data_IF_922535225501
#
_entry.id   IF_922535225501
#
_cell.length_a   1.000
_cell.length_b   1.000
_cell.length_c   1.000
_cell.angle_alpha   90.00
_cell.angle_beta   90.00
_cell.angle_gamma   90.00
#
_symmetry.space_group_name_H-M   'P 1'
#
loop_
_entity.id
_entity.type
_entity.pdbx_description
1 polymer ?
#
# COMPACT_ATOMS: atom_id res chain seq x y z
N UNK A 1 -89.20 -38.27 -47.06
CA UNK A 1 -89.38 -39.21 -48.65
C UNK A 1 -88.15 -39.62 -49.08
N UNK A 2 -88.13 -41.05 -49.41
CA UNK A 2 -86.51 -41.51 -49.68
C UNK A 2 -85.91 -41.13 -50.65
N UNK A 3 -84.78 -41.10 -51.40
CA UNK A 3 -84.46 -42.28 -51.48
C UNK A 3 -82.93 -42.07 -52.21
N UNK A 4 -82.21 -42.67 -51.77
CA UNK A 4 -80.78 -43.21 -52.41
C UNK A 4 -80.65 -42.82 -53.97
N UNK A 5 -79.09 -42.58 -54.76
CA UNK A 5 -78.41 -43.00 -55.31
C UNK A 5 -77.06 -42.88 -54.74
N UNK A 6 -76.53 -43.91 -55.12
CA UNK A 6 -74.75 -44.31 -54.74
C UNK A 6 -74.28 -43.95 -55.85
N UNK A 7 -72.85 -43.82 -55.57
CA UNK A 7 -71.58 -43.50 -56.52
C UNK A 7 -70.89 -44.14 -56.57
N UNK A 8 -69.71 -44.79 -57.18
CA UNK A 8 -69.67 -46.34 -58.04
C UNK A 8 -67.87 -46.48 -57.05
N UNK A 9 -67.72 -47.51 -56.67
CA UNK A 9 -66.67 -48.30 -57.29
C UNK A 9 -65.23 -48.15 -57.17
N UNK A 10 -64.62 -48.78 -56.08
CA UNK A 10 -63.29 -48.82 -55.85
C UNK A 10 -62.36 -49.38 -56.87
N UNK A 11 -61.33 -48.56 -57.51
CA UNK A 11 -60.81 -49.07 -58.27
C UNK A 11 -59.54 -48.44 -57.40
N UNK A 12 -58.74 -50.74 -57.20
CA UNK A 12 -57.70 -50.90 -56.33
C UNK A 12 -56.76 -50.25 -57.29
N UNK A 13 -55.74 -49.07 -56.85
CA UNK A 13 -54.83 -48.97 -57.43
C UNK A 13 -53.61 -49.91 -56.06
N UNK A 14 -53.03 -51.04 -56.87
CA UNK A 14 -52.25 -51.89 -56.00
C UNK A 14 -50.65 -51.20 -56.21
N UNK A 15 -50.25 -50.60 -55.15
CA UNK A 15 -48.66 -51.03 -54.83
C UNK A 15 -48.72 -51.08 -53.34
N UNK A 16 -48.41 -51.98 -52.70
CA UNK A 16 -48.26 -52.28 -51.44
C UNK A 16 -46.58 -51.05 -51.29
N UNK A 17 -46.47 -50.08 -50.55
CA UNK A 17 -45.56 -49.25 -50.34
C UNK A 17 -44.67 -50.05 -48.91
N UNK A 18 -43.70 -51.06 -49.35
CA UNK A 18 -43.47 -52.05 -48.63
C UNK A 18 -42.89 -51.19 -47.20
N UNK A 19 -42.70 -52.25 -46.07
CA UNK A 19 -42.41 -51.73 -44.59
C UNK A 19 -41.22 -51.32 -44.65
N UNK A 20 -41.01 -49.04 -44.25
CA UNK A 20 -39.27 -48.68 -44.36
C UNK A 20 -38.93 -49.16 -43.51
N UNK A 21 -37.54 -49.90 -43.35
CA UNK A 21 -36.72 -50.10 -42.34
C UNK A 21 -36.55 -49.35 -41.89
N UNK A 22 -36.31 -49.45 -40.73
CA UNK A 22 -35.97 -48.01 -39.99
C UNK A 22 -34.84 -47.54 -40.28
N UNK A 23 -34.33 -46.26 -39.96
CA UNK A 23 -32.67 -45.66 -40.27
C UNK A 23 -31.50 -45.76 -39.13
N UNK A 24 -31.51 -47.30 -38.56
CA UNK A 24 -30.86 -47.62 -37.64
C UNK A 24 -29.52 -48.22 -38.27
N UNK A 25 -28.96 -47.98 -39.65
CA UNK A 25 -27.95 -48.26 -40.18
C UNK A 25 -27.39 -47.20 -41.74
N UNK A 26 -28.02 -46.05 -41.54
CA UNK A 26 -27.90 -45.19 -42.21
C UNK A 26 -26.47 -43.58 -41.99
N UNK A 27 -25.84 -44.04 -40.66
CA UNK A 27 -24.97 -42.86 -40.47
C UNK A 27 -24.08 -43.61 -38.80
N UNK A 28 -23.39 -44.99 -40.05
CA UNK A 28 -22.08 -45.52 -39.14
C UNK A 28 -21.36 -44.79 -38.22
N UNK A 29 -20.52 -43.87 -38.95
CA UNK A 29 -19.82 -42.73 -38.56
C UNK A 29 -20.49 -41.97 -37.34
N UNK A 30 -21.55 -42.04 -37.37
CA UNK A 30 -22.54 -40.95 -36.14
C UNK A 30 -22.77 -41.87 -34.93
N UNK A 31 -22.37 -42.97 -34.77
CA UNK A 31 -22.38 -44.50 -33.65
C UNK A 31 -21.40 -44.82 -33.33
N UNK A 32 -20.13 -44.46 -34.06
CA UNK A 32 -18.75 -44.48 -33.10
C UNK A 32 -18.82 -43.30 -31.93
N UNK A 33 -18.65 -43.89 -30.60
CA UNK A 33 -18.82 -42.70 -29.48
C UNK A 33 -17.66 -41.99 -29.92
N UNK A 34 -17.89 -40.92 -29.86
CA UNK A 34 -17.14 -39.67 -29.24
C UNK A 34 -15.80 -40.52 -28.07
N UNK A 35 -14.70 -40.62 -28.21
CA UNK A 35 -13.56 -41.37 -27.69
C UNK A 35 -13.33 -40.48 -26.07
N UNK A 36 -12.94 -41.52 -25.27
CA UNK A 36 -13.30 -41.01 -23.60
C UNK A 36 -12.75 -39.62 -23.55
N UNK A 37 -13.20 -38.92 -22.91
CA UNK A 37 -13.20 -37.81 -22.86
C UNK A 37 -12.27 -37.17 -21.98
N UNK A 38 -10.97 -36.40 -22.26
CA UNK A 38 -9.42 -36.10 -21.51
C UNK A 38 -9.74 -36.01 -20.58
N UNK A 39 -8.58 -36.47 -20.10
CA UNK A 39 -8.85 -35.88 -18.39
C UNK A 39 -9.25 -34.54 -18.14
N UNK A 40 -9.73 -34.22 -17.12
CA UNK A 40 -9.87 -32.87 -16.56
C UNK A 40 -8.71 -31.70 -16.77
N UNK A 41 -7.44 -32.43 -16.63
CA UNK A 41 -5.97 -31.53 -16.37
C UNK A 41 -5.50 -31.05 -17.70
N UNK A 42 -6.33 -32.15 -19.04
CA UNK A 42 -5.72 -32.08 -20.39
C UNK A 42 -6.35 -30.92 -20.99
N UNK A 43 -7.43 -30.68 -20.49
CA UNK A 43 -8.61 -29.70 -21.52
C UNK A 43 -8.16 -28.36 -21.42
N UNK A 44 -7.50 -28.19 -22.12
CA UNK A 44 -6.87 -26.36 -22.29
C UNK A 44 -8.23 -25.11 -21.53
N UNK A 45 -9.33 -25.51 -21.71
CA UNK A 45 -10.55 -25.42 -21.27
C UNK A 45 -11.03 -25.22 -20.01
N UNK A 46 -10.37 -26.45 -19.51
CA UNK A 46 -10.90 -26.37 -17.88
C UNK A 46 -10.08 -26.05 -16.96
N UNK A 47 -10.75 -25.22 -15.68
CA UNK A 47 -10.22 -25.15 -14.41
C UNK A 47 -9.14 -26.16 -14.05
N UNK A 48 -9.25 -27.10 -14.07
CA UNK A 48 -8.09 -28.02 -13.91
C UNK A 48 -6.80 -27.78 -14.75
N UNK A 49 -6.80 -27.77 -15.85
CA UNK A 49 -5.40 -27.39 -16.53
C UNK A 49 -4.96 -26.01 -16.66
N UNK A 50 -5.79 -24.93 -15.81
CA UNK A 50 -5.25 -23.83 -15.91
C UNK A 50 -4.45 -24.07 -14.30
N UNK A 51 -4.81 -24.90 -13.46
CA UNK A 51 -4.51 -24.88 -12.11
C UNK A 51 -2.88 -25.98 -12.09
N UNK A 52 -3.47 -26.91 -13.15
CA UNK A 52 -2.02 -26.94 -13.53
C UNK A 52 -0.67 -26.79 -14.20
N UNK A 53 -1.07 -25.89 -15.15
CA UNK A 53 -0.02 -25.04 -15.78
C UNK A 53 0.39 -24.26 -14.98
N UNK A 54 -0.46 -23.25 -13.53
CA UNK A 54 -0.07 -22.60 -12.95
C UNK A 54 0.87 -23.12 -11.53
N UNK A 55 0.75 -24.66 -11.12
CA UNK A 55 1.26 -25.23 -10.64
C UNK A 55 2.60 -25.70 -11.22
N UNK A 56 2.62 -26.09 -12.40
CA UNK A 56 4.17 -25.76 -13.34
C UNK A 56 4.82 -25.43 -13.50
N UNK A 57 3.96 -23.93 -13.49
CA UNK A 57 4.73 -22.77 -13.58
C UNK A 57 6.13 -22.50 -12.39
N UNK A 58 4.59 -22.81 -11.29
CA UNK A 58 4.99 -22.20 -9.72
C UNK A 58 6.36 -23.52 -9.46
N UNK A 59 6.51 -24.74 -9.58
CA UNK A 59 7.51 -25.66 -9.88
C UNK A 59 8.68 -25.04 -10.24
N UNK A 60 8.07 -24.64 -11.62
CA UNK A 60 9.49 -24.56 -12.50
C UNK A 60 10.30 -23.23 -11.64
N UNK A 61 9.10 -22.12 -10.94
CA UNK A 61 10.27 -20.93 -10.63
C UNK A 61 10.95 -20.99 -9.40
N UNK A 62 10.37 -22.32 -8.66
CA UNK A 62 11.07 -22.90 -7.66
C UNK A 62 11.95 -24.03 -7.78
N UNK A 63 12.33 -24.47 -8.68
CA UNK A 63 13.30 -25.39 -9.46
C UNK A 63 14.20 -24.40 -10.21
N UNK A 64 14.84 -23.35 -10.08
CA UNK A 64 15.49 -22.64 -10.64
C UNK A 64 16.62 -22.66 -10.16
N UNK A 65 17.65 -22.30 -10.65
CA UNK A 65 19.03 -22.17 -9.76
C UNK A 65 18.90 -20.73 -8.67
N UNK A 66 19.30 -21.40 -7.88
CA UNK A 66 18.76 -20.20 -6.36
C UNK A 66 19.69 -19.30 -6.54
N UNK A 67 18.95 -18.12 -5.68
CA UNK A 67 19.58 -16.55 -5.97
C UNK A 67 20.83 -16.52 -5.35
N UNK A 68 22.18 -15.95 -5.88
CA UNK A 68 23.41 -15.86 -5.20
C UNK A 68 23.22 -15.28 -3.43
N UNK A 69 23.73 -15.71 -2.76
CA UNK A 69 23.78 -15.14 -1.59
C UNK A 69 23.76 -13.57 -1.13
N UNK A 70 24.74 -12.69 -2.46
CA UNK A 70 24.71 -11.44 -2.38
C UNK A 70 23.48 -10.56 -3.03
N UNK A 71 22.59 -11.32 -3.63
CA UNK A 71 21.27 -10.82 -4.21
C UNK A 71 20.08 -10.83 -2.69
N UNK A 72 20.19 -11.64 -2.16
CA UNK A 72 19.20 -11.48 -0.99
C UNK A 72 19.25 -10.61 -0.11
N UNK A 73 18.15 -9.83 0.26
CA UNK A 73 17.50 -8.33 0.84
C UNK A 73 17.65 -8.95 2.16
N UNK A 74 18.30 -8.28 3.15
CA UNK A 74 18.44 -8.32 4.60
C UNK A 74 16.96 -7.83 4.71
N UNK A 75 16.53 -8.21 6.21
CA UNK A 75 15.21 -8.50 6.93
C UNK A 75 14.89 -6.82 6.94
N UNK A 76 13.19 -6.58 6.76
CA UNK A 76 13.06 -5.40 6.52
C UNK A 76 13.88 -4.04 5.70
N UNK A 77 14.71 -4.77 4.70
CA UNK A 77 14.77 -4.23 3.38
C UNK A 77 13.38 -4.33 2.35
N UNK A 78 13.40 -3.47 1.87
CA UNK A 78 12.39 -2.87 0.61
C UNK A 78 13.26 -2.61 -0.93
N UNK A 79 12.88 -3.50 -1.79
CA UNK A 79 12.80 -3.03 -3.01
C UNK A 79 12.21 -2.29 -4.01
N UNK A 80 12.11 -1.15 -4.85
CA UNK A 80 11.87 -0.02 -5.69
C UNK A 80 12.44 -0.63 -7.21
N UNK A 81 11.78 -1.19 -7.63
CA UNK A 81 11.75 -1.78 -8.87
C UNK A 81 10.95 -0.72 -10.50
N UNK A 82 12.05 -0.77 -11.56
CA UNK A 82 11.51 0.15 -12.47
C UNK A 82 12.51 1.44 -12.68
N UNK A 83 12.41 1.95 -14.09
CA UNK A 83 13.51 2.78 -14.00
C UNK A 83 12.82 4.29 -13.38
N UNK A 84 11.50 4.66 -13.98
CA UNK A 84 10.83 6.20 -13.46
C UNK A 84 10.95 5.75 -11.88
N UNK A 85 10.55 5.26 -10.82
CA UNK A 85 10.17 4.46 -10.02
C UNK A 85 11.62 4.68 -8.79
N UNK A 86 12.75 4.09 -9.29
CA UNK A 86 14.22 4.59 -9.01
C UNK A 86 14.42 5.75 -9.16
N UNK A 87 14.67 5.96 -10.29
CA UNK A 87 15.07 7.88 -10.51
C UNK A 87 13.95 8.76 -9.88
N UNK A 88 12.69 8.53 -9.46
CA UNK A 88 11.68 9.45 -8.37
C UNK A 88 12.14 9.46 -6.85
N UNK A 89 12.79 7.78 -6.56
CA UNK A 89 13.33 7.37 -5.25
C UNK A 89 14.68 8.31 -4.73
N UNK A 90 15.59 7.78 -5.63
CA UNK A 90 16.83 8.36 -5.51
C UNK A 90 16.59 10.18 -5.68
N UNK A 91 15.81 10.79 -6.17
CA UNK A 91 15.68 12.28 -6.51
C UNK A 91 15.05 12.97 -5.44
N UNK A 92 14.40 11.97 -4.75
CA UNK A 92 13.21 12.36 -3.30
C UNK A 92 13.88 12.20 -1.93
N UNK A 93 15.93 11.50 -2.58
CA UNK A 93 16.21 11.65 -0.78
C UNK A 93 16.26 10.14 -0.42
N UNK A 94 15.73 9.31 -1.02
CA UNK A 94 15.36 8.18 -0.22
C UNK A 94 16.75 7.31 -0.01
N UNK A 95 16.85 6.80 1.34
CA UNK A 95 17.91 6.43 1.64
C UNK A 95 17.90 5.06 0.43
N UNK A 96 19.34 4.62 0.43
CA UNK A 96 19.25 3.16 -0.52
C UNK A 96 20.78 2.47 -0.27
N UNK A 97 20.70 1.55 0.11
CA UNK A 97 22.07 0.47 0.18
C UNK A 97 23.09 0.16 -1.17
N UNK A 98 21.78 -0.43 -1.96
CA UNK A 98 22.55 -1.00 -3.54
C UNK A 98 21.65 -0.70 -4.66
N UNK A 99 22.17 -1.00 -5.78
CA UNK A 99 21.29 -0.81 -7.25
C UNK A 99 22.10 -2.54 -7.26
N UNK A 100 20.49 -2.80 -8.54
CA UNK A 100 20.56 -3.76 -8.67
C UNK A 100 20.33 -3.70 -10.34
N UNK A 101 21.26 -3.53 -11.94
CA UNK A 101 20.88 -3.39 -12.48
C UNK A 101 21.03 -4.66 -13.97
N UNK A 102 20.50 -4.89 -14.67
CA UNK A 102 20.54 -6.00 -15.65
C UNK A 102 21.77 -5.51 -16.88
N UNK A 103 22.97 -6.09 -17.08
CA UNK A 103 23.71 -5.75 -17.89
C UNK A 103 23.52 -5.22 -19.36
N UNK A 104 24.07 -4.45 -20.34
CA UNK A 104 23.73 -4.01 -21.09
C UNK A 104 22.81 -2.73 -21.21
N UNK A 105 22.12 -2.10 -20.38
CA UNK A 105 21.38 -0.82 -20.30
C UNK A 105 21.88 0.13 -21.10
N UNK A 106 22.06 0.33 -22.50
CA UNK A 106 22.28 1.14 -23.52
C UNK A 106 21.36 1.85 -23.56
N UNK A 107 21.99 3.32 -23.38
CA UNK A 107 21.89 5.07 -23.39
C UNK A 107 20.36 4.81 -22.63
N UNK A 108 20.24 4.93 -21.92
CA UNK A 108 18.54 5.35 -21.31
C UNK A 108 19.15 6.80 -20.16
N UNK A 109 18.36 8.17 -20.33
CA UNK A 109 19.26 8.76 -19.45
C UNK A 109 19.11 8.83 -18.04
N UNK A 110 18.01 7.89 -17.77
CA UNK A 110 17.63 7.72 -16.39
C UNK A 110 18.32 6.62 -15.90
N UNK A 111 19.29 5.53 -16.38
CA UNK A 111 20.29 5.07 -15.96
C UNK A 111 21.28 5.62 -15.63
N UNK A 112 21.58 6.68 -16.17
CA UNK A 112 22.68 7.22 -16.09
C UNK A 112 22.27 7.93 -15.22
N UNK A 113 21.07 8.64 -14.94
CA UNK A 113 21.02 9.28 -13.14
C UNK A 113 20.91 8.42 -11.99
N UNK A 114 20.80 7.43 -12.20
CA UNK A 114 20.98 6.60 -11.20
C UNK A 114 22.23 6.02 -11.03
N UNK A 115 22.49 5.75 -11.63
CA UNK A 115 24.21 5.36 -11.61
C UNK A 115 25.31 6.79 -11.19
N UNK A 116 24.70 7.90 -11.57
CA UNK A 116 25.60 8.96 -10.90
C UNK A 116 25.13 9.26 -9.36
N UNK A 117 23.82 8.85 -9.15
CA UNK A 117 23.11 9.17 -7.74
C UNK A 117 23.82 8.13 -7.06
N UNK A 118 23.88 6.39 -7.32
CA UNK A 118 24.58 5.81 -6.74
C UNK A 118 26.14 5.68 -6.39
N UNK A 119 26.94 6.95 -7.30
CA UNK A 119 28.06 7.27 -6.92
C UNK A 119 28.45 8.28 -6.09
N UNK A 120 27.04 8.64 -5.67
CA UNK A 120 27.33 10.18 -4.89
C UNK A 120 26.96 9.49 -3.70
N UNK A 121 26.13 8.26 -3.87
CA UNK A 121 25.79 8.18 -1.96
C UNK A 121 26.97 6.76 -1.80
N UNK A 122 27.77 6.34 -2.73
CA UNK A 122 28.62 5.52 -2.20
C UNK A 122 28.22 3.89 -2.04
N UNK A 123 26.85 3.66 -2.90
CA UNK A 123 26.28 2.19 -3.00
C UNK A 123 26.77 1.74 -4.01
N UNK A 124 27.10 0.49 -4.08
CA UNK A 124 27.30 -0.40 -5.12
C UNK A 124 26.45 -0.72 -5.99
N UNK A 125 27.10 -1.06 -7.47
CA UNK A 125 26.12 -1.13 -8.74
C UNK A 125 26.08 -2.60 -8.70
N UNK A 126 25.48 -3.62 -8.69
CA UNK A 126 25.01 -5.47 -8.72
C UNK A 126 24.85 -5.14 -9.98
N UNK A 127 25.36 -5.88 -11.05
CA UNK A 127 24.58 -6.62 -11.93
C UNK A 127 24.37 -8.45 -12.13
N UNK A 128 23.07 -8.00 -12.62
CA UNK A 128 22.44 -9.41 -12.69
C UNK A 128 21.84 -9.39 -13.65
N UNK A 129 21.06 -10.71 -13.76
CA UNK A 129 20.69 -11.35 -14.91
C UNK A 129 19.01 -11.11 -15.17
N UNK A 130 18.43 -10.74 -15.77
CA UNK A 130 16.62 -10.51 -16.19
C UNK A 130 16.15 -11.45 -15.09
N UNK A 131 16.35 -12.70 -15.20
CA UNK A 131 15.72 -14.06 -14.03
C UNK A 131 15.61 -13.89 -12.89
N UNK A 132 17.32 -12.97 -12.18
CA UNK A 132 17.16 -12.76 -11.58
C UNK A 132 16.53 -11.82 -10.76
N UNK A 133 16.55 -10.73 -11.49
CA UNK A 133 16.19 -9.14 -11.14
C UNK A 133 14.33 -9.71 -10.82
N UNK A 134 14.14 -10.78 -12.00
CA UNK A 134 12.79 -10.95 -12.14
C UNK A 134 12.07 -11.70 -10.37
N UNK A 135 13.16 -12.31 -10.26
CA UNK A 135 12.59 -13.59 -8.63
C UNK A 135 13.55 -11.98 -7.51
N UNK A 136 13.84 -11.30 -7.16
CA UNK A 136 14.50 -10.29 -6.22
C UNK A 136 12.70 -9.39 -6.37
N UNK A 137 12.41 -9.04 -7.22
CA UNK A 137 11.03 -8.12 -7.59
C UNK A 137 9.84 -9.02 -7.45
N UNK A 138 9.71 -10.29 -7.27
CA UNK A 138 8.48 -11.19 -6.73
C UNK A 138 7.85 -11.20 -8.40
N UNK A 139 8.40 -10.80 -9.81
CA UNK A 139 7.99 -10.69 -10.82
C UNK A 139 7.47 -9.15 -11.32
N UNK A 140 7.52 -8.15 -9.99
CA UNK A 140 7.09 -6.45 -10.40
C UNK A 140 7.91 -6.07 -12.13
N UNK A 141 7.45 -5.55 -12.68
CA UNK A 141 7.67 -4.77 -13.61
C UNK A 141 9.24 -3.78 -13.43
N UNK A 142 10.18 -4.41 -13.33
CA UNK A 142 11.47 -4.03 -13.10
C UNK A 142 12.30 -2.59 -13.85
N UNK A 143 12.08 -3.31 -15.93
CA UNK A 143 12.80 -2.21 -16.73
C UNK A 143 13.62 -2.80 -16.63
N UNK A 144 14.75 -3.16 -15.79
CA UNK A 144 15.96 -3.68 -15.85
C UNK A 144 16.94 -2.80 -14.64
N UNK A 145 16.15 -2.47 -13.86
CA UNK A 145 16.74 -1.78 -12.42
C UNK A 145 15.68 -1.85 -11.41
N UNK A 146 16.53 -2.09 -10.11
CA UNK A 146 16.16 -1.97 -8.78
C UNK A 146 16.88 -1.69 -7.49
N UNK A 147 16.14 -0.83 -6.94
CA UNK A 147 16.84 -0.14 -5.91
C UNK A 147 16.64 -0.90 -4.40
N UNK A 148 17.67 -1.09 -3.16
CA UNK A 148 17.60 -1.67 -2.23
C UNK A 148 17.38 -0.01 -1.44
N UNK A 149 16.47 -0.02 -0.62
CA UNK A 149 15.99 0.58 0.28
C UNK A 149 16.19 0.22 1.98
N UNK A 150 16.70 0.44 2.41
CA UNK A 150 17.09 -0.18 3.91
C UNK A 150 15.99 0.58 5.00
N UNK A 151 15.18 -0.45 6.07
CA UNK A 151 14.64 -0.05 7.15
C UNK A 151 14.81 1.93 7.40
N UNK A 152 13.77 2.17 7.98
CA UNK A 152 13.71 3.62 8.48
C UNK A 152 14.46 3.16 9.89
N UNK A 153 15.30 4.08 10.46
CA UNK A 153 15.89 3.79 11.87
C UNK A 153 15.18 5.12 12.31
N UNK A 154 13.90 4.56 13.33
CA UNK A 154 13.22 5.57 14.64
C UNK A 154 14.53 6.19 15.68
N UNK A 155 13.87 7.44 15.85
CA UNK A 155 14.40 8.02 16.78
C UNK A 155 14.15 7.35 18.45
N UNK A 156 14.84 7.54 19.70
CA UNK A 156 14.29 7.53 20.65
C UNK A 156 13.45 8.68 21.11
N UNK A 157 12.58 8.46 22.17
CA UNK A 157 11.40 9.80 22.74
C UNK A 157 12.15 10.86 23.21
N UNK A 158 13.59 10.46 23.93
CA UNK A 158 14.40 11.51 24.62
C UNK A 158 14.99 12.42 23.43
N UNK A 159 15.51 11.49 22.20
CA UNK A 159 16.12 12.46 21.70
C UNK A 159 15.28 13.63 20.60
N UNK A 160 13.75 13.57 20.67
CA UNK A 160 12.70 13.98 20.10
C UNK A 160 12.25 15.44 21.10
N UNK A 161 12.54 15.16 22.78
CA UNK A 161 12.24 15.89 23.37
C UNK A 161 13.87 16.83 23.56
N UNK A 162 15.15 16.08 23.55
CA UNK A 162 16.42 17.00 23.63
C UNK A 162 16.28 17.92 22.58
N UNK A 163 15.90 17.71 21.25
CA UNK A 163 15.77 18.45 19.79
C UNK A 163 15.23 19.87 20.08
N UNK A 164 13.87 19.55 21.20
CA UNK A 164 12.98 20.94 21.77
C UNK A 164 13.92 21.69 22.20
N UNK A 165 14.39 21.69 23.03
CA UNK A 165 15.31 22.28 24.47
C UNK A 165 16.44 23.33 23.26
N UNK A 166 16.89 22.73 22.25
CA UNK A 166 17.84 23.59 21.48
C UNK A 166 17.60 24.75 20.74
N UNK A 167 15.79 24.30 20.58
CA UNK A 167 15.44 25.19 19.39
C UNK A 167 14.93 26.71 19.84
N UNK A 168 14.83 27.73 19.74
CA UNK A 168 14.45 28.90 20.51
C UNK A 168 12.78 29.10 20.44
N UNK A 169 12.34 28.09 19.13
CA UNK A 169 10.81 28.21 19.67
C UNK A 169 10.40 27.04 20.47
N UNK A 170 9.28 27.19 21.55
CA UNK A 170 8.22 26.07 22.23
C UNK A 170 8.10 24.21 21.58
N UNK A 171 8.37 23.69 22.14
CA UNK A 171 8.76 22.06 21.48
C UNK A 171 7.67 21.96 20.80
N UNK A 172 6.96 21.00 20.21
CA UNK A 172 5.68 21.07 19.41
C UNK A 172 5.94 19.86 18.35
N UNK A 173 5.15 18.52 18.71
CA UNK A 173 5.30 17.15 18.40
C UNK A 173 4.28 16.99 18.09
N UNK A 174 4.10 15.65 17.53
CA UNK A 174 2.77 15.20 16.49
C UNK A 174 2.76 13.83 17.35
N UNK A 175 1.52 13.32 18.15
CA UNK A 175 1.33 12.10 17.88
C UNK A 175 0.30 11.38 17.61
N UNK A 176 0.56 10.36 16.55
CA UNK A 176 -0.50 9.39 15.75
C UNK A 176 -0.95 8.34 16.94
N UNK A 177 -2.08 8.60 16.86
CA UNK A 177 -2.95 7.51 17.50
C UNK A 177 -3.84 6.62 16.56
N UNK A 178 -3.16 5.38 16.47
CA UNK A 178 -3.74 3.86 15.46
C UNK A 178 -4.33 4.87 14.48
N UNK A 179 -3.34 5.61 13.20
CA UNK A 179 -3.22 6.14 12.15
C UNK A 179 -2.52 4.88 11.22
N UNK A 180 -2.92 3.99 10.33
CA UNK A 180 -2.19 2.72 9.84
C UNK A 180 -2.19 2.87 8.59
N UNK A 181 -2.89 3.77 7.67
CA UNK A 181 -2.57 4.34 6.48
C UNK A 181 -1.14 4.94 6.34
N UNK A 182 -0.19 4.40 5.47
CA UNK A 182 1.15 4.86 5.01
C UNK A 182 0.99 6.48 4.10
N UNK A 183 0.02 6.57 3.56
CA UNK A 183 -0.16 8.21 2.53
C UNK A 183 -1.18 9.07 3.68
N UNK A 184 -1.23 9.15 4.82
CA UNK A 184 -2.13 9.48 5.91
C UNK A 184 -0.62 10.13 6.80
N UNK A 185 0.50 8.86 7.50
CA UNK A 185 1.41 9.03 7.72
C UNK A 185 2.45 9.96 6.77
N UNK A 186 2.63 9.67 5.68
CA UNK A 186 3.28 10.86 5.11
C UNK A 186 2.81 11.93 4.41
N UNK A 187 1.53 12.52 4.78
CA UNK A 187 0.97 13.36 4.69
C UNK A 187 1.43 13.89 5.97
N UNK A 188 1.00 13.72 6.68
CA UNK A 188 1.56 14.09 8.71
C UNK A 188 2.59 14.73 8.65
N UNK A 189 3.59 14.17 8.65
CA UNK A 189 5.03 14.13 8.12
C UNK A 189 5.49 15.65 7.20
N UNK A 190 4.90 15.45 6.12
CA UNK A 190 4.81 16.68 5.31
C UNK A 190 4.16 18.16 6.03
N UNK A 191 3.28 17.91 6.56
CA UNK A 191 2.52 18.68 7.67
C UNK A 191 3.29 19.48 8.54
N UNK A 192 3.85 17.91 9.45
CA UNK A 192 4.66 18.60 10.42
C UNK A 192 6.12 19.31 10.08
N UNK A 193 7.04 18.95 8.90
CA UNK A 193 8.32 19.44 8.86
C UNK A 193 7.70 20.69 7.89
N UNK A 194 6.51 21.11 7.54
CA UNK A 194 6.51 22.34 7.21
C UNK A 194 6.02 23.92 8.49
N UNK A 195 5.38 23.19 9.35
CA UNK A 195 4.96 23.69 10.39
C UNK A 195 5.95 23.34 11.36
N UNK A 196 7.47 23.16 11.05
CA UNK A 196 8.51 23.20 11.92
C UNK A 196 8.27 22.12 13.50
N UNK A 197 7.39 21.25 13.49
CA UNK A 197 7.03 19.95 14.53
C UNK A 197 8.53 19.75 14.53
N UNK A 198 9.12 19.35 15.79
CA UNK A 198 10.08 18.54 16.10
C UNK A 198 10.33 17.11 16.22
N UNK A 199 8.74 16.76 16.08
CA UNK A 199 9.19 15.16 16.25
C UNK A 199 7.55 14.63 15.58
N UNK A 200 7.63 13.26 15.16
CA UNK A 200 6.84 12.97 15.08
C UNK A 200 6.46 11.10 15.92
N UNK A 201 5.46 11.00 16.87
CA UNK A 201 5.35 9.88 17.55
C UNK A 201 4.61 9.02 17.06
N UNK A 202 4.59 7.83 16.92
CA UNK A 202 4.00 6.78 16.56
C UNK A 202 3.75 5.68 17.53
N UNK A 203 2.99 4.67 17.33
CA UNK A 203 2.83 3.52 18.23
C UNK A 203 3.35 2.36 17.38
N UNK A 204 4.24 1.67 18.04
CA UNK A 204 4.36 0.30 17.37
C UNK A 204 3.55 -0.80 16.71
N UNK A 205 2.36 -0.88 17.25
CA UNK A 205 1.33 -1.58 16.35
C UNK A 205 0.29 -0.80 16.65
N UNK A 206 -0.58 -1.48 15.40
CA UNK A 206 -1.86 -0.80 14.62
C UNK A 206 -1.10 1.09 14.45
N UNK A 207 -0.03 0.83 13.80
CA UNK A 207 -0.06 2.52 13.47
C UNK A 207 0.90 1.81 11.87
N UNK A 208 1.19 2.85 10.65
CA UNK A 208 1.71 2.61 9.51
C UNK A 208 3.39 2.78 10.27
N UNK A 209 4.35 2.05 9.66
CA UNK A 209 5.45 2.30 9.40
C UNK A 209 6.28 2.78 8.37
N UNK A 210 7.47 3.94 8.74
CA UNK A 210 7.70 4.09 7.47
C UNK A 210 8.35 3.21 6.60
N UNK A 211 7.63 3.04 5.17
CA UNK A 211 8.14 2.41 4.14
C UNK A 211 8.44 3.33 3.20
N UNK A 212 8.54 2.87 2.11
CA UNK A 212 8.87 3.56 0.74
C UNK A 212 7.68 4.26 0.27
N UNK A 213 6.71 3.87 0.16
CA UNK A 213 5.13 4.97 0.28
C UNK A 213 5.18 6.41 0.90
N UNK A 214 5.51 5.75 2.40
CA UNK A 214 5.80 7.47 3.35
C UNK A 214 6.79 8.40 2.67
N UNK A 215 7.49 7.57 2.43
CA UNK A 215 8.97 8.09 1.93
C UNK A 215 8.57 8.93 1.15
N UNK A 216 8.02 8.54 -0.49
CA UNK A 216 7.10 9.00 -1.48
C UNK A 216 6.59 10.24 -1.61
N UNK A 217 5.43 9.73 -0.71
CA UNK A 217 4.15 10.67 -0.35
C UNK A 217 4.57 12.04 0.87
N UNK A 218 5.54 11.78 1.46
CA UNK A 218 6.05 12.89 2.38
C UNK A 218 6.84 13.95 1.78
N UNK A 219 7.56 13.79 0.14
CA UNK A 219 8.06 14.47 0.01
C UNK A 219 9.08 14.96 0.36
N UNK A 220 10.16 14.41 1.03
CA UNK A 220 11.60 13.73 2.00
C UNK A 220 11.26 14.44 3.25
N UNK A 221 10.43 14.99 3.61
CA UNK A 221 10.07 15.27 4.96
C UNK A 221 10.49 14.03 5.93
N UNK A 222 10.40 13.14 5.73
CA UNK A 222 10.71 11.96 6.15
C UNK A 222 12.04 12.05 6.74
N UNK A 223 13.17 12.61 6.32
CA UNK A 223 14.33 12.96 6.03
C UNK A 223 14.94 14.23 7.36
N UNK A 224 13.55 14.99 7.60
CA UNK A 224 13.52 16.44 8.14
C UNK A 224 13.10 16.10 9.37
N UNK A 225 12.04 15.38 9.88
CA UNK A 225 11.44 15.45 11.29
C UNK A 225 11.61 13.99 11.86
N UNK A 226 12.36 14.11 12.65
CA UNK A 226 12.72 12.61 13.86
C UNK A 226 11.23 11.80 13.91
N UNK A 227 11.45 10.77 13.88
CA UNK A 227 10.16 9.52 14.17
C UNK A 227 10.41 8.52 15.27
N UNK A 228 9.42 8.90 16.39
CA UNK A 228 9.75 7.68 17.51
C UNK A 228 8.62 6.82 17.27
N UNK A 229 9.14 5.86 17.59
CA UNK A 229 8.45 4.40 17.88
C UNK A 229 8.03 3.90 19.01
N UNK A 230 7.20 4.11 19.65
CA UNK A 230 6.76 4.11 21.58
C UNK A 230 5.43 2.30 21.46
N UNK A 231 6.35 1.19 22.43
CA UNK A 231 5.50 0.42 22.54
C UNK A 231 3.46 0.70 22.98
N UNK A 232 3.77 1.88 24.02
CA UNK A 232 2.69 2.34 25.04
C UNK A 232 2.96 4.03 24.78
N UNK A 233 1.92 4.16 23.79
CA UNK A 233 1.88 5.61 23.20
C UNK A 233 0.72 6.39 24.94
N UNK A 234 0.34 5.99 25.84
CA UNK A 234 -0.21 6.70 26.84
C UNK A 234 0.96 7.18 28.04
N UNK A 235 1.72 5.93 28.17
CA UNK A 235 3.00 6.15 28.74
C UNK A 235 4.50 7.08 28.59
N UNK A 236 4.04 7.34 27.10
CA UNK A 236 4.99 7.93 26.47
C UNK A 236 4.67 9.09 26.49
N UNK A 237 3.49 9.54 26.24
CA UNK A 237 2.54 10.89 26.30
C UNK A 237 2.60 11.30 27.91
N UNK A 238 2.73 10.43 28.87
CA UNK A 238 3.21 10.77 30.27
C UNK A 238 4.34 11.42 30.20
N UNK A 239 5.01 10.48 30.01
CA UNK A 239 6.80 11.07 29.54
C UNK A 239 7.07 12.80 29.09
N UNK A 240 6.31 13.08 27.74
CA UNK A 240 5.95 14.51 27.49
C UNK A 240 5.49 15.31 28.50
N UNK A 241 4.77 14.71 29.28
CA UNK A 241 4.33 15.50 30.04
C UNK A 241 4.85 15.96 31.40
N UNK A 242 6.03 14.75 31.73
CA UNK A 242 6.48 15.23 32.79
C UNK A 242 8.16 15.93 32.36
N UNK A 243 8.08 16.35 30.98
CA UNK A 243 8.77 17.02 30.56
C UNK A 243 8.70 18.56 30.01
N UNK A 244 7.54 18.83 30.68
CA UNK A 244 6.81 20.04 30.62
C UNK A 244 5.75 20.28 29.05
N UNK A 245 5.67 19.23 28.51
CA UNK A 245 4.61 19.44 27.37
C UNK A 245 3.27 19.26 27.94
N UNK A 246 2.41 20.27 26.64
CA UNK A 246 0.65 19.91 27.25
C UNK A 246 0.52 18.95 25.81
N UNK A 247 -0.36 18.42 26.51
CA UNK A 247 -1.33 17.09 25.60
C UNK A 247 -2.31 17.90 25.03
N UNK A 248 -2.52 18.05 23.69
CA UNK A 248 -4.12 18.28 23.12
C UNK A 248 -4.00 17.42 22.34
N UNK A 249 -5.56 16.77 22.46
CA UNK A 249 -6.32 15.35 21.43
C UNK A 249 -7.07 16.06 20.79
N UNK A 250 -7.01 15.39 19.39
CA UNK A 250 -7.95 16.40 18.58
C UNK A 250 -9.18 15.47 17.95
N UNK A 251 -10.22 16.21 18.39
CA UNK A 251 -11.47 15.15 18.34
C UNK A 251 -12.72 15.95 18.00
N UNK A 252 -13.40 15.60 16.87
CA UNK A 252 -14.84 16.64 16.61
C UNK A 252 -15.65 17.04 17.61
N UNK A 253 -15.84 16.75 18.83
CA UNK A 253 -16.50 16.52 20.09
C UNK A 253 -15.55 17.37 21.04
N UNK A 254 -14.71 18.32 20.69
CA UNK A 254 -14.01 18.87 21.37
C UNK A 254 -14.15 19.75 22.12
N UNK A 255 -14.33 20.16 23.20
CA UNK A 255 -14.47 21.48 24.20
C UNK A 255 -14.04 22.56 23.88
N UNK A 256 -13.07 22.65 23.13
CA UNK A 256 -12.41 24.00 22.67
C UNK A 256 -11.88 23.87 21.45
N UNK A 257 -12.07 25.19 20.51
CA UNK A 257 -11.51 25.57 19.16
C UNK A 257 -9.96 25.28 18.66
N UNK A 258 -9.94 24.50 18.21
CA UNK A 258 -8.16 24.86 17.70
C UNK A 258 -7.56 26.31 17.67
N UNK A 259 -8.49 27.10 17.10
CA UNK A 259 -8.47 28.16 16.55
C UNK A 259 -8.22 29.47 18.00
N UNK A 260 -8.44 29.11 19.29
CA UNK A 260 -8.78 29.20 20.33
C UNK A 260 -7.79 28.79 21.17
N UNK A 261 -7.06 27.76 20.92
CA UNK A 261 -5.80 27.43 21.94
C UNK A 261 -4.85 27.92 22.37
N UNK A 262 -4.89 28.16 23.95
CA UNK A 262 -4.37 29.64 24.55
C UNK A 262 -3.38 28.25 25.41
N UNK A 263 -3.00 27.40 24.66
CA UNK A 263 -2.20 26.49 24.95
C UNK A 263 -0.67 26.17 23.71
N UNK A 264 -0.93 27.32 22.53
CA UNK A 264 -0.59 27.55 21.44
C UNK A 264 1.39 27.68 21.71
N UNK A 265 1.62 28.52 22.89
CA UNK A 265 2.80 29.21 23.22
C UNK A 265 3.67 28.39 24.29
N UNK A 266 3.35 27.62 24.64
CA UNK A 266 4.28 25.93 25.22
C UNK A 266 4.16 25.10 24.65
N UNK A 267 5.81 24.26 25.40
CA UNK A 267 5.52 23.19 24.48
C UNK A 267 4.17 22.30 24.28
N UNK A 268 4.01 21.63 23.18
CA UNK A 268 2.90 20.90 22.97
C UNK A 268 2.53 19.74 22.34
N UNK A 269 2.07 18.78 22.80
CA UNK A 269 1.94 17.42 21.86
C UNK A 269 0.08 17.89 21.31
N UNK A 270 0.32 17.35 20.14
CA UNK A 270 -0.86 17.66 18.70
C UNK A 270 -1.24 15.97 18.85
N UNK A 271 -2.40 15.57 19.69
CA UNK A 271 -2.65 13.56 19.20
C UNK A 271 -4.02 13.76 18.05
N UNK A 272 -3.31 13.29 17.09
CA UNK A 272 -4.54 12.88 16.59
C UNK A 272 -4.99 11.08 15.91
N UNK A 273 -6.22 10.88 16.29
CA UNK A 273 -6.29 9.94 16.42
C UNK A 273 -6.48 9.22 14.67
N UNK A 274 -6.95 7.91 15.00
CA UNK A 274 -7.27 7.12 13.80
C UNK A 274 -8.72 7.62 13.29
N UNK A 275 -8.32 7.22 12.39
CA UNK A 275 -9.44 7.62 11.16
C UNK A 275 -10.96 6.81 11.54
N UNK A 276 -12.42 7.51 11.69
CA UNK A 276 -13.42 6.25 12.35
C UNK A 276 -13.66 6.31 13.44
N UNK A 277 -12.61 6.01 14.42
CA UNK A 277 -13.05 5.74 15.65
C UNK A 277 -12.13 7.44 16.53
N UNK A 278 -11.08 8.05 16.12
CA UNK A 278 -10.54 9.07 16.77
C UNK A 278 -9.93 9.04 17.83
N UNK A 279 -9.54 9.45 18.79
CA UNK A 279 -8.70 9.18 19.65
C UNK A 279 -9.35 8.03 20.84
N UNK A 280 -8.52 6.87 21.14
CA UNK A 280 -8.55 5.92 22.22
C UNK A 280 -8.47 6.39 23.05
N UNK A 281 -9.57 5.75 24.02
CA UNK A 281 -10.22 5.83 25.31
C UNK A 281 -8.88 6.87 26.36
N UNK A 282 -8.37 5.91 26.24
CA UNK A 282 -6.90 6.15 27.28
C UNK A 282 -6.30 7.48 26.84
N UNK A 283 -5.99 7.57 25.63
CA UNK A 283 -5.34 8.77 24.55
C UNK A 283 -5.89 9.93 25.25
N UNK A 284 -7.71 9.75 25.25
CA UNK A 284 -7.97 11.02 25.45
C UNK A 284 -8.30 11.39 26.89
N UNK A 285 -8.61 10.53 27.74
CA UNK A 285 -8.16 10.54 29.14
C UNK A 285 -7.02 11.08 29.56
N UNK A 286 -5.64 10.68 29.03
CA UNK A 286 -4.54 11.18 29.36
C UNK A 286 -3.86 12.73 28.58
N UNK A 287 -4.68 13.34 27.47
CA UNK A 287 -4.58 14.77 26.89
C UNK A 287 -5.13 15.58 28.17
N UNK A 288 -4.21 16.65 28.02
CA UNK A 288 -4.96 18.01 28.86
C UNK A 288 -5.85 18.32 28.51
N UNK A 289 -6.62 18.79 27.27
CA UNK A 289 -7.49 19.28 26.48
C UNK A 289 -7.76 18.70 25.42
N UNK A 290 -9.09 18.49 24.57
CA UNK A 290 -9.48 17.92 23.68
C UNK A 290 -10.06 19.43 22.82
N UNK A 291 -9.41 19.01 21.52
CA UNK A 291 -9.70 20.58 20.78
C UNK A 291 -10.17 20.07 19.69
N UNK A 292 -11.34 20.77 18.61
CA UNK A 292 -12.06 20.38 18.08
C UNK A 292 -11.28 21.21 16.79
N UNK A 293 -12.01 21.00 15.70
CA UNK A 293 -11.93 22.05 14.22
C UNK A 293 -13.51 21.89 13.71
N UNK A 294 -13.87 23.30 13.80
CA UNK A 294 -15.29 23.71 13.72
C UNK A 294 -15.34 22.95 11.89
N UNK A 295 -16.49 22.50 11.66
CA UNK A 295 -16.67 22.00 10.30
C UNK A 295 -18.05 22.31 10.16
N UNK A 296 -18.94 22.22 9.16
CA UNK A 296 -20.23 21.84 8.63
C UNK A 296 -20.85 21.03 9.25
N UNK A 297 -21.86 21.30 9.59
CA UNK A 297 -23.00 20.24 10.39
C UNK A 297 -23.42 19.03 9.83
N UNK A 298 -22.76 18.77 8.53
CA UNK A 298 -23.58 17.67 7.27
C UNK A 298 -22.13 16.44 7.40
N UNK A 299 -20.86 16.62 8.12
CA UNK A 299 -19.96 16.19 8.25
C UNK A 299 -19.16 15.70 9.58
N UNK A 300 -19.49 14.41 9.46
CA UNK A 300 -19.09 13.89 11.06
C UNK A 300 -17.46 13.96 11.19
N UNK A 301 -16.77 14.00 10.23
CA UNK A 301 -15.05 14.42 10.81
C UNK A 301 -14.30 14.57 9.33
N UNK A 302 -13.19 15.11 9.79
CA UNK A 302 -12.27 14.94 8.85
C UNK A 302 -11.16 14.22 8.62
N UNK A 303 -10.46 13.73 7.66
CA UNK A 303 -9.32 12.81 7.48
C UNK A 303 -8.17 13.76 8.52
N UNK A 304 -7.62 12.40 9.13
CA UNK A 304 -6.51 12.63 10.05
C UNK A 304 -5.25 13.41 9.67
N UNK A 305 -4.43 13.10 8.59
CA UNK A 305 -3.39 14.04 7.83
C UNK A 305 -4.31 15.80 7.72
N UNK A 306 -5.16 15.49 7.36
CA UNK A 306 -6.07 17.13 7.10
C UNK A 306 -6.34 17.77 8.18
N UNK A 307 -6.77 16.91 9.17
CA UNK A 307 -7.24 17.53 10.88
C UNK A 307 -5.77 18.23 11.69
N UNK A 308 -4.46 17.45 11.42
CA UNK A 308 -3.19 17.53 11.79
C UNK A 308 -3.00 18.87 10.91
N UNK A 309 -3.18 18.78 10.01
CA UNK A 309 -2.68 20.27 8.99
C UNK A 309 -3.48 21.46 9.16
N UNK A 310 -4.37 21.25 9.51
CA UNK A 310 -5.17 22.68 10.41
C UNK A 310 -4.80 22.94 11.51
N UNK A 311 -4.28 21.86 12.30
CA UNK A 311 -4.04 22.25 13.56
C UNK A 311 -2.64 23.00 13.93
N UNK A 312 -1.70 22.07 13.21
CA UNK A 312 -0.74 22.43 12.93
C UNK A 312 -0.32 23.97 12.64
N UNK A 313 -0.87 24.41 12.06
CA UNK A 313 -1.70 25.95 10.87
C UNK A 313 -1.80 26.53 11.53
N UNK A 314 -2.76 26.28 12.76
CA UNK A 314 -3.06 27.24 13.82
C UNK A 314 -2.68 27.75 14.93
N UNK A 315 -1.92 26.20 14.90
CA UNK A 315 -0.85 26.69 16.04
C UNK A 315 0.52 27.42 15.78
N UNK A 316 1.25 27.49 14.31
CA UNK A 316 1.98 28.19 14.13
C UNK A 316 1.27 29.47 14.00
N UNK A 317 0.20 29.97 13.84
CA UNK A 317 -0.48 31.42 13.56
C UNK A 317 -0.94 31.85 14.90
N UNK A 318 -0.91 31.11 15.97
CA UNK A 318 -1.02 31.55 17.71
C UNK A 318 0.30 31.63 17.84
N UNK A 319 1.46 30.77 17.63
CA UNK A 319 2.54 31.52 18.00
C UNK A 319 3.39 32.48 17.68
N UNK A 320 2.97 33.33 16.51
CA UNK A 320 3.25 34.24 15.55
C UNK A 320 3.19 35.55 16.52
N UNK A 321 2.04 35.36 17.10
CA UNK A 321 1.06 36.55 17.60
C UNK A 321 1.35 37.32 18.76
#
# INVERSE_FOLDING_TARGET
MANHFGRPGAIRKGAKKGTKVGSGGQRRAALEGKGPTPKAEDRTYHPAYKRKKAAEAAAAKAAGPKLRGILRLPAGHELIAGRNPVVEAVSSGIPFTRVFVVGALANDDRVAEIMRAATRAGAPLLEVTRSELDRMTDGAVHQGVALEVPPYEYAELDELVEASYDSARPGLIVALDSVTDPHNLGAVLRSASAFRADGVLIPERRSASVNVTVWKVSAGAVARVPIAREKNLVRALEQLKANGYFVVGLAGDGDQSVSSLSLADVPLVLVTGSEGKGLSRLVRETCDAVASIPIASDMESLNAAVATGIALYQVDQLREQ
#
